data_IF_459795521040
#
_entry.id   IF_459795521040
#
_cell.length_a   1.000
_cell.length_b   1.000
_cell.length_c   1.000
_cell.angle_alpha   90.00
_cell.angle_beta   90.00
_cell.angle_gamma   90.00
#
_symmetry.space_group_name_H-M   'P 1'
#
loop_
_entity.id
_entity.type
_entity.pdbx_description
1 polymer ?
#
# COMPACT_ATOMS: atom_id res chain seq x y z
N UNK A 1 -1.22 15.29 7.28
CA UNK A 1 -2.15 13.98 7.21
C UNK A 1 -0.94 12.59 6.64
N UNK A 2 -0.41 12.65 5.49
CA UNK A 2 0.52 12.25 4.75
C UNK A 2 1.62 11.75 5.81
N UNK A 3 2.39 12.60 6.34
CA UNK A 3 3.49 12.30 6.95
C UNK A 3 3.24 11.17 8.02
N UNK A 4 1.68 11.75 8.84
CA UNK A 4 1.52 11.38 10.35
C UNK A 4 1.28 9.70 9.79
N UNK A 5 0.49 9.19 8.49
CA UNK A 5 0.35 7.79 8.23
C UNK A 5 1.69 7.19 7.92
N UNK A 6 2.58 7.75 6.62
CA UNK A 6 4.32 7.55 7.06
C UNK A 6 4.60 7.48 8.27
N UNK A 7 4.90 8.58 8.85
CA UNK A 7 5.38 7.80 10.48
C UNK A 7 4.75 7.01 11.21
N UNK A 8 3.38 6.62 11.29
CA UNK A 8 2.86 5.34 12.01
C UNK A 8 3.32 4.09 11.03
N UNK A 9 3.31 4.22 9.78
CA UNK A 9 3.72 3.09 8.79
C UNK A 9 5.45 2.60 9.04
N UNK A 10 6.37 3.59 9.15
CA UNK A 10 7.64 3.21 9.37
C UNK A 10 7.69 2.90 11.05
N UNK A 11 7.24 3.24 11.70
CA UNK A 11 6.98 3.14 13.32
C UNK A 11 6.54 1.85 13.25
N UNK A 12 5.38 1.27 12.94
CA UNK A 12 4.74 -0.10 13.20
C UNK A 12 5.90 -0.74 12.31
N UNK A 13 6.39 -0.88 10.59
CA UNK A 13 7.68 -1.26 10.26
C UNK A 13 8.61 -1.76 11.00
N UNK A 14 9.34 -0.34 11.79
CA UNK A 14 10.26 -0.74 12.76
C UNK A 14 9.96 -1.82 13.88
N UNK A 15 8.87 -1.66 14.49
CA UNK A 15 8.42 -2.42 15.79
C UNK A 15 8.04 -3.88 15.20
N UNK A 16 7.49 -3.92 14.01
CA UNK A 16 7.21 -5.22 13.69
C UNK A 16 8.18 -6.44 13.14
N UNK A 17 9.35 -5.75 12.93
CA UNK A 17 10.49 -6.23 12.09
C UNK A 17 11.63 -7.09 13.22
N UNK A 18 11.44 -6.53 14.56
CA UNK A 18 12.41 -6.59 15.42
C UNK A 18 12.03 -7.88 16.59
N UNK A 19 10.59 -7.73 16.69
CA UNK A 19 9.81 -8.56 17.97
C UNK A 19 9.30 -9.69 17.99
N UNK A 20 8.97 -9.97 16.79
CA UNK A 20 7.80 -11.16 16.56
C UNK A 20 7.96 -11.86 15.54
N UNK A 21 9.07 -13.21 14.73
CA UNK A 21 9.15 -13.65 13.84
C UNK A 21 9.27 -14.73 13.29
N UNK A 22 7.97 -15.42 13.09
CA UNK A 22 7.44 -15.93 12.24
C UNK A 22 6.49 -16.54 11.04
N UNK A 23 5.31 -15.90 11.79
CA UNK A 23 4.36 -16.40 11.06
C UNK A 23 3.34 -15.54 10.94
N UNK A 24 3.01 -14.46 11.60
CA UNK A 24 1.76 -13.52 11.41
C UNK A 24 1.89 -12.49 11.13
N UNK A 25 2.97 -11.48 10.90
CA UNK A 25 3.25 -10.06 11.11
C UNK A 25 3.80 -9.41 9.94
N UNK A 26 3.69 -10.39 8.73
CA UNK A 26 4.01 -9.80 7.30
C UNK A 26 2.42 -9.69 6.79
N UNK A 27 1.76 -10.58 7.09
CA UNK A 27 0.45 -10.12 6.82
C UNK A 27 0.09 -8.44 7.14
N UNK A 28 0.36 -7.80 8.20
CA UNK A 28 -0.33 -6.90 8.41
C UNK A 28 0.67 -5.54 7.96
N UNK A 29 1.43 -5.89 7.46
CA UNK A 29 2.77 -4.65 6.65
C UNK A 29 2.03 -4.69 5.10
N UNK A 30 2.14 -6.25 4.65
CA UNK A 30 1.53 -6.41 3.10
C UNK A 30 -0.10 -5.96 3.12
N UNK A 31 -1.37 -6.41 3.99
CA UNK A 31 -2.96 -5.54 3.98
C UNK A 31 -2.63 -4.09 4.49
N UNK A 32 -1.66 -3.39 5.14
CA UNK A 32 -1.71 -1.94 5.35
C UNK A 32 -1.49 -1.58 4.13
N UNK A 33 -0.26 -1.80 3.45
CA UNK A 33 0.44 -0.90 2.07
C UNK A 33 -0.94 -0.69 1.43
N UNK A 34 -1.58 -1.64 0.77
CA UNK A 34 -2.91 -1.35 -0.28
C UNK A 34 -3.73 -0.81 -0.01
N UNK A 35 -4.31 -0.43 1.75
CA UNK A 35 -4.72 0.19 2.37
C UNK A 35 -4.22 1.59 2.28
N UNK A 36 -2.99 2.30 2.42
CA UNK A 36 -2.51 3.46 2.51
C UNK A 36 -2.32 3.94 0.82
N UNK A 37 -2.23 2.85 -0.04
CA UNK A 37 -1.92 3.81 -1.48
C UNK A 37 -3.39 3.56 -2.00
N UNK A 38 -4.78 3.08 -1.33
CA UNK A 38 -6.03 3.17 -1.67
C UNK A 38 -6.37 4.66 -1.86
N UNK A 39 -5.98 4.78 -0.23
CA UNK A 39 -6.35 5.75 0.03
C UNK A 39 -5.68 7.54 0.03
N UNK A 40 -4.49 7.41 -0.41
CA UNK A 40 -3.40 8.33 -1.20
C UNK A 40 -3.80 8.71 -2.57
N UNK A 41 -3.72 7.72 -3.17
CA UNK A 41 -4.73 7.95 -4.64
C UNK A 41 -5.57 8.18 -5.16
N UNK A 42 -7.08 7.71 -4.05
CA UNK A 42 -8.25 8.15 -4.09
C UNK A 42 -8.58 9.63 -3.53
N UNK A 43 -7.72 10.14 -2.54
CA UNK A 43 -7.83 11.18 -1.91
C UNK A 43 -6.90 12.51 -2.64
N UNK A 44 -5.75 12.30 -3.04
CA UNK A 44 -4.87 13.10 -3.28
C UNK A 44 -5.06 13.32 -5.01
N UNK A 45 -5.61 12.61 -6.03
CA UNK A 45 -5.94 12.64 -7.17
C UNK A 45 -4.47 12.16 -7.72
N UNK A 46 -3.04 11.87 -7.19
CA UNK A 46 -2.32 12.32 -7.82
C UNK A 46 -1.41 11.09 -8.36
N UNK A 47 -1.15 10.81 -9.56
CA UNK A 47 -0.50 9.55 -10.23
C UNK A 47 0.85 9.54 -9.72
N UNK A 48 1.28 7.78 -10.05
CA UNK A 48 2.12 7.47 -9.46
C UNK A 48 2.71 7.99 -7.75
N UNK A 49 1.40 8.58 -6.75
CA UNK A 49 1.71 8.54 -5.45
C UNK A 49 1.75 7.28 -4.74
N UNK A 50 1.48 5.94 -4.94
CA UNK A 50 1.64 4.67 -4.32
C UNK A 50 3.32 4.40 -4.92
N UNK A 51 3.43 4.48 -5.47
CA UNK A 51 4.81 4.10 -6.24
C UNK A 51 6.01 5.05 -5.43
N UNK A 52 5.68 6.26 -5.10
CA UNK A 52 6.53 7.19 -4.65
C UNK A 52 6.71 6.72 -3.52
N UNK A 53 4.94 6.64 -2.74
CA UNK A 53 5.47 5.90 -0.95
C UNK A 53 6.34 4.74 -1.34
N UNK A 54 5.80 3.57 -1.90
CA UNK A 54 6.80 2.52 -1.68
C UNK A 54 8.32 2.58 -2.23
N UNK A 55 8.77 3.58 -3.05
CA UNK A 55 10.39 3.98 -2.80
C UNK A 55 10.54 4.76 -1.42
N UNK A 56 9.94 5.34 -1.05
CA UNK A 56 10.35 6.42 -0.06
C UNK A 56 10.49 5.04 0.85
N UNK A 57 9.42 4.14 1.26
CA UNK A 57 9.41 3.88 2.32
C UNK A 57 10.13 2.36 2.41
N UNK A 58 10.58 1.80 0.63
CA UNK A 58 11.76 0.82 0.59
C UNK A 58 13.22 1.18 0.69
N UNK A 59 13.16 2.29 0.61
CA UNK A 59 14.32 3.10 1.15
C UNK A 59 15.11 3.40 2.58
N UNK A 60 14.06 2.96 3.51
CA UNK A 60 14.35 2.92 4.22
C UNK A 60 15.12 1.63 5.00
N UNK A 61 14.84 0.44 4.07
CA UNK A 61 15.01 -0.80 4.80
C UNK A 61 16.66 -0.73 3.83
N UNK A 62 17.34 -0.15 3.25
CA UNK A 62 18.42 -0.22 2.48
C UNK A 62 19.48 1.01 3.28
N UNK A 63 18.90 1.36 4.66
CA UNK A 63 19.87 1.65 5.77
C UNK A 63 20.07 0.85 6.87
N UNK A 64 20.96 0.05 6.78
CA UNK A 64 21.47 -0.50 7.90
C UNK A 64 21.37 0.22 9.39
N UNK A 65 20.10 0.38 10.11
CA UNK A 65 20.10 0.74 10.91
C UNK A 65 20.29 -0.08 12.67
N UNK A 66 20.92 0.28 13.71
CA UNK A 66 21.40 -1.12 14.84
C UNK A 66 20.24 -2.40 14.64
N UNK A 67 20.47 -3.24 14.23
CA UNK A 67 19.34 -4.12 14.09
C UNK A 67 18.64 -4.88 13.10
N UNK A 68 18.63 -3.31 11.72
CA UNK A 68 18.12 -4.30 10.66
C UNK A 68 19.25 -4.36 9.84
N UNK A 69 19.00 -5.91 9.37
CA UNK A 69 19.93 -6.22 8.31
C UNK A 69 19.43 -5.59 7.06
N UNK A 70 20.74 -5.46 6.00
CA UNK A 70 20.80 -4.87 4.89
C UNK A 70 19.05 -5.48 3.89
N UNK A 71 18.28 -5.12 3.52
CA UNK A 71 17.02 -5.77 3.25
C UNK A 71 16.64 -5.50 1.57
N UNK A 72 17.24 -5.68 0.55
CA UNK A 72 17.01 -4.94 -0.91
C UNK A 72 15.96 -6.00 -1.48
N UNK A 73 15.53 -7.25 -1.16
CA UNK A 73 14.18 -7.79 -0.69
C UNK A 73 13.10 -6.94 -1.20
N UNK A 74 13.15 -6.36 0.44
CA UNK A 74 11.94 -5.71 0.59
C UNK A 74 11.89 -4.15 -0.22
N UNK A 75 13.03 -3.58 -0.46
CA UNK A 75 13.54 -2.26 -1.12
C UNK A 75 12.14 -2.77 -2.27
N UNK A 76 12.62 -3.58 -3.21
CA UNK A 76 12.49 -4.18 -4.57
C UNK A 76 11.19 -4.14 -4.70
N UNK A 77 10.28 -4.91 -3.71
CA UNK A 77 9.66 -5.41 -3.58
C UNK A 77 8.57 -4.30 -3.51
N UNK A 78 8.45 -2.91 -2.57
CA UNK A 78 7.60 -2.08 -2.36
C UNK A 78 7.81 -1.46 -3.42
N UNK A 79 9.17 -1.16 -4.07
CA UNK A 79 8.56 -0.41 -5.80
C UNK A 79 7.92 -1.06 -6.07
N UNK A 80 7.75 -2.09 -6.74
CA UNK A 80 7.41 -3.05 -7.79
C UNK A 80 5.79 -2.91 -7.22
N UNK A 81 5.11 -2.91 -5.77
CA UNK A 81 4.24 -3.10 -5.42
C UNK A 81 3.68 -1.91 -6.03
N UNK A 82 3.90 -0.37 -5.67
CA UNK A 82 4.00 0.75 -6.20
C UNK A 82 3.55 0.92 -7.24
N UNK A 83 4.17 0.46 -7.96
CA UNK A 83 4.65 0.63 -9.32
C UNK A 83 3.41 -0.33 -10.34
N UNK A 84 2.72 -1.34 -9.96
CA UNK A 84 2.08 -2.14 -10.79
C UNK A 84 0.36 -1.29 -10.20
N UNK A 85 0.46 -1.31 -9.21
CA UNK A 85 -1.18 -0.45 -8.18
C UNK A 85 -1.04 0.35 -9.02
N UNK A 86 -0.24 1.60 -9.55
CA UNK A 86 0.02 2.69 -9.75
C UNK A 86 -0.62 2.95 -11.75
N UNK A 87 0.38 1.71 -11.90
CA UNK A 87 -0.39 1.52 -13.16
C UNK A 87 -1.41 0.93 -13.60
N UNK A 88 -2.34 -0.17 -13.01
CA UNK A 88 -3.26 -0.94 -13.00
C UNK A 88 -4.22 0.29 -12.97
N UNK A 89 -4.25 1.44 -11.71
CA UNK A 89 -5.27 2.33 -11.80
C UNK A 89 -5.26 3.22 -13.19
N UNK A 90 -3.85 3.30 -13.45
CA UNK A 90 -3.71 3.84 -15.14
C UNK A 90 -3.90 3.72 -16.68
N UNK A 91 -4.40 2.74 -16.12
CA UNK A 91 -5.11 1.94 -17.71
C UNK A 91 -6.22 2.24 -17.60
N UNK A 92 -7.10 2.14 -16.22
CA UNK A 92 -8.43 1.99 -16.42
C UNK A 92 -9.08 3.18 -17.26
N UNK A 93 -8.61 4.28 -17.43
CA UNK A 93 -8.52 5.58 -18.28
C UNK A 93 -9.49 6.01 -16.75
N UNK A 94 -10.27 5.70 -16.40
CA UNK A 94 -11.11 6.29 -14.63
C UNK A 94 -10.35 7.77 -14.00
N UNK A 95 -11.09 8.51 -13.82
CA UNK A 95 -10.82 9.60 -12.86
C UNK A 95 -10.22 8.99 -11.44
N UNK A 96 -9.18 9.20 -11.13
CA UNK A 96 -8.27 8.66 -9.80
C UNK A 96 -9.31 9.42 -8.54
N UNK A 97 -9.64 10.19 -9.20
CA UNK A 97 -11.16 10.61 -8.19
C UNK A 97 -12.37 10.01 -8.05
N UNK A 98 -12.72 8.83 -8.41
CA UNK A 98 -13.91 8.21 -8.95
C UNK A 98 -13.39 7.03 -9.59
N UNK A 99 -12.43 6.57 -8.96
CA UNK A 99 -12.12 5.40 -9.08
C UNK A 99 -13.01 3.52 -8.00
N UNK A 100 -13.58 3.26 -8.60
CA UNK A 100 -14.47 1.84 -8.39
C UNK A 100 -14.07 1.28 -7.35
N UNK A 101 -14.91 0.60 -5.74
CA UNK A 101 -13.55 -0.97 -5.19
C UNK A 101 -13.16 -1.70 -5.73
N UNK A 102 -14.36 -2.07 -7.14
CA UNK A 102 -13.49 -3.57 -7.70
C UNK A 102 -11.86 -3.10 -8.46
N UNK A 103 -11.31 -1.46 -8.83
CA UNK A 103 -10.55 -0.86 -9.56
C UNK A 103 -9.39 -0.97 -8.38
N UNK A 104 -9.59 -0.54 -6.74
CA UNK A 104 -9.24 -0.38 -5.41
C UNK A 104 -8.43 -1.89 -5.48
N UNK A 105 -9.25 -2.62 -5.38
CA UNK A 105 -9.29 -4.60 -4.83
C UNK A 105 -8.39 -4.69 -6.02
N UNK A 106 -8.62 -5.02 -7.58
CA UNK A 106 -7.89 -5.45 -8.18
C UNK A 106 -6.39 -4.87 -8.65
N UNK A 107 -5.98 -3.43 -7.94
CA UNK A 107 -4.44 -2.54 -7.75
C UNK A 107 -4.24 -3.30 -6.62
N UNK A 108 -4.98 -3.18 -5.59
CA UNK A 108 -4.23 -4.23 -4.37
C UNK A 108 -3.68 -5.61 -4.66
N UNK A 109 -4.75 -6.21 -5.42
CA UNK A 109 -4.22 -7.74 -5.53
C UNK A 109 -3.07 -7.67 -6.35
N UNK A 110 -3.04 -7.09 -7.61
CA UNK A 110 -2.11 -7.09 -8.72
C UNK A 110 -0.65 -6.37 -8.26
N UNK A 111 -0.63 -5.23 -7.10
CA UNK A 111 0.23 -4.94 -6.20
C UNK A 111 1.51 -5.50 -5.72
N UNK A 112 0.37 -5.90 -4.67
CA UNK A 112 0.68 -7.56 -3.96
C UNK A 112 1.45 -8.52 -4.52
N UNK A 113 0.98 -9.07 -5.89
CA UNK A 113 1.35 -10.25 -6.57
C UNK A 113 2.49 -10.11 -7.17
N UNK A 114 2.34 -8.71 -8.04
CA UNK A 114 4.08 -8.41 -8.01
C UNK A 114 5.17 -7.93 -6.78
N UNK A 115 4.73 -7.72 -6.29
CA UNK A 115 5.51 -7.62 -4.60
C UNK A 115 6.21 -8.95 -4.45
N UNK A 116 5.28 -9.56 -4.47
CA UNK A 116 5.64 -11.35 -4.50
C UNK A 116 6.62 -11.72 -5.22
N UNK A 117 6.31 -11.95 -6.45
CA UNK A 117 7.21 -12.12 -7.41
C UNK A 117 8.80 -11.45 -7.48
N UNK A 118 8.73 -10.27 -7.06
CA UNK A 118 9.89 -9.67 -7.18
C UNK A 118 10.43 -9.85 -5.83
N UNK A 119 10.08 -9.99 -4.81
CA UNK A 119 10.66 -10.21 -3.47
C UNK A 119 11.29 -11.90 -3.58
N UNK A 120 10.34 -12.21 -4.32
CA UNK A 120 11.00 -14.32 -4.35
C UNK A 120 12.51 -14.42 -5.26
N UNK A 121 11.81 -13.65 -6.63
CA UNK A 121 12.92 -13.36 -7.52
C UNK A 121 14.30 -12.81 -6.32
N UNK A 122 14.45 -11.78 -6.36
CA UNK A 122 15.75 -11.20 -5.47
C UNK A 122 16.31 -12.12 -4.21
N UNK A 123 15.47 -12.60 -3.71
CA UNK A 123 15.90 -13.96 -2.50
C UNK A 123 16.48 -15.18 -3.38
N UNK A 124 16.47 -15.40 -4.37
CA UNK A 124 16.83 -16.12 -5.83
C UNK A 124 18.23 -15.20 -6.16
N UNK A 125 18.51 -14.50 -6.61
CA UNK A 125 19.53 -13.49 -7.18
C UNK A 125 20.51 -13.52 -5.97
N UNK A 126 20.34 -13.81 -4.41
CA UNK A 126 21.37 -13.72 -3.44
C UNK A 126 21.79 -15.24 -2.94
N UNK A 127 21.22 -16.27 -3.59
CA UNK A 127 21.83 -17.22 -3.37
C UNK A 127 20.68 -18.22 -2.24
N UNK A 128 19.43 -17.87 -1.67
CA UNK A 128 18.90 -18.02 -0.61
C UNK A 128 17.46 -18.47 -1.53
N UNK A 129 17.26 -19.72 -2.29
CA UNK A 129 16.37 -20.64 -2.61
C UNK A 129 15.26 -20.13 -2.01
N UNK A 130 14.01 -20.46 -2.00
CA UNK A 130 12.97 -20.60 -1.01
C UNK A 130 11.96 -21.59 -1.76
N UNK A 131 11.72 -22.83 -0.77
CA UNK A 131 10.90 -24.02 -0.98
C UNK A 131 9.71 -23.67 -2.02
N UNK A 132 9.60 -24.33 -2.60
CA UNK A 132 8.04 -24.02 -3.61
C UNK A 132 6.81 -24.34 -3.07
N UNK A 133 6.61 -24.20 -1.38
CA UNK A 133 5.41 -24.09 -0.66
C UNK A 133 5.46 -22.30 -0.59
N UNK A 134 6.70 -21.70 -0.41
CA UNK A 134 6.66 -20.12 -0.07
C UNK A 134 6.16 -19.15 -1.37
N UNK A 135 6.45 -20.25 -2.69
CA UNK A 135 6.07 -19.93 -3.54
C UNK A 135 4.79 -19.79 -3.53
N UNK A 136 3.72 -20.84 -3.67
CA UNK A 136 2.66 -21.27 -3.42
C UNK A 136 2.00 -20.24 -2.41
N UNK A 137 2.43 -20.26 -1.66
CA UNK A 137 1.67 -19.04 -0.25
C UNK A 137 1.67 -17.68 -0.27
N UNK A 138 2.81 -17.15 -1.10
CA UNK A 138 3.04 -16.25 -1.63
C UNK A 138 2.50 -15.24 -2.67
N UNK A 139 2.34 -16.21 -3.97
CA UNK A 139 1.25 -16.20 -4.93
C UNK A 139 0.13 -15.89 -4.66
N UNK A 140 -0.58 -16.64 -3.92
CA UNK A 140 -2.06 -16.38 -3.60
C UNK A 140 -2.21 -16.06 -2.48
N UNK A 141 -1.15 -15.98 -0.95
CA UNK A 141 -1.91 -15.05 -0.45
C UNK A 141 -1.66 -14.05 -0.47
N UNK A 142 -0.45 -13.15 -0.53
CA UNK A 142 -0.53 -11.95 -1.29
C UNK A 142 -1.44 -11.36 -1.89
N UNK A 143 -1.84 -11.79 -3.07
CA UNK A 143 -2.99 -10.75 -3.53
C UNK A 143 -4.53 -10.91 -3.10
N UNK A 144 -4.48 -12.03 -2.15
CA UNK A 144 -5.57 -12.19 -1.35
C UNK A 144 -5.29 -10.52 -0.04
N UNK A 145 -4.61 -10.90 0.67
CA UNK A 145 -4.18 -9.50 1.48
C UNK A 145 -4.42 -8.57 0.75
N UNK A 146 -3.54 -8.42 -0.65
CA UNK A 146 -3.77 -7.14 -0.55
C UNK A 146 -5.36 -6.50 -1.87
N UNK A 147 -6.27 -7.60 -1.96
CA UNK A 147 -7.45 -7.80 -1.97
C UNK A 147 -8.26 -6.93 -0.85
N UNK A 148 -7.49 -7.63 0.31
CA UNK A 148 -8.63 -7.26 1.12
C UNK A 148 -7.93 -5.74 2.04
N UNK A 149 -6.66 -5.32 1.31
CA UNK A 149 -6.44 -4.13 1.76
C UNK A 149 -7.04 -3.21 1.04
N UNK A 150 -6.75 -2.90 -0.72
CA UNK A 150 -7.71 -2.69 -1.62
C UNK A 150 -9.18 -2.20 -1.03
N UNK A 151 -9.97 -3.30 -0.93
CA UNK A 151 -11.62 -3.01 -0.36
C UNK A 151 -11.53 -2.45 0.58
N UNK A 152 -10.77 -2.62 1.92
CA UNK A 152 -10.23 -1.73 3.20
C UNK A 152 -10.40 -0.16 2.80
N UNK A 153 -9.25 -0.05 2.21
CA UNK A 153 -8.76 1.49 1.75
C UNK A 153 -10.17 1.87 0.94
N UNK A 154 -10.80 1.59 -0.19
CA UNK A 154 -12.18 1.60 -0.65
C UNK A 154 -13.51 2.56 0.32
N UNK A 155 -13.45 1.50 1.57
CA UNK A 155 -14.33 2.03 2.72
C UNK A 155 -13.81 3.16 3.29
N UNK A 156 -12.66 3.38 3.44
CA UNK A 156 -12.17 4.28 4.24
C UNK A 156 -12.21 5.81 3.16
N UNK A 157 -11.70 5.20 2.14
CA UNK A 157 -12.33 6.67 1.08
C UNK A 157 -13.40 6.90 1.07
N UNK A 158 -14.87 6.35 1.03
CA UNK A 158 -15.55 6.27 0.75
C UNK A 158 -16.47 7.44 1.65
N UNK A 159 -15.89 6.78 3.05
CA UNK A 159 -16.16 7.42 4.16
C UNK A 159 -15.40 9.06 4.58
N UNK A 160 -14.21 9.23 4.10
CA UNK A 160 -13.46 10.14 4.45
C UNK A 160 -14.09 11.21 3.24
N UNK A 161 -14.34 11.10 2.02
CA UNK A 161 -15.11 11.63 0.99
C UNK A 161 -16.59 12.30 1.18
N UNK A 162 -17.63 11.17 2.18
CA UNK A 162 -18.83 11.81 2.41
C UNK A 162 -18.90 13.03 3.89
N UNK A 163 -17.77 12.73 4.45
CA UNK A 163 -17.25 13.59 5.60
C UNK A 163 -16.98 15.18 4.91
N UNK A 164 -15.84 15.17 3.95
CA UNK A 164 -15.94 16.14 2.94
C UNK A 164 -16.86 17.11 2.67
N UNK A 165 -17.86 16.15 1.99
CA UNK A 165 -19.39 16.69 0.96
C UNK A 165 -20.21 17.36 2.42
N UNK A 166 -20.44 16.49 3.52
CA UNK A 166 -21.01 17.35 4.66
C UNK A 166 -20.44 18.42 4.61
N UNK A 167 -19.15 18.60 5.13
CA UNK A 167 -18.67 20.01 5.48
C UNK A 167 -18.78 21.25 4.49
N UNK A 168 -18.73 20.52 3.73
CA UNK A 168 -19.06 21.68 2.60
C UNK A 168 -20.69 22.46 2.17
N UNK A 169 -21.49 21.47 2.75
CA UNK A 169 -22.73 21.59 2.68
C UNK A 169 -22.85 22.70 3.46
N UNK A 170 -22.69 22.18 4.90
CA UNK A 170 -22.64 22.37 6.47
C UNK A 170 -21.62 24.28 5.98
N UNK A 171 -20.70 24.36 5.12
CA UNK A 171 -20.13 25.60 5.44
C UNK A 171 -20.64 26.31 4.28
N UNK A 172 -21.49 26.17 3.30
CA UNK A 172 -22.23 26.27 2.05
C UNK A 172 -23.70 26.71 2.85
N UNK A 173 -24.12 26.25 3.30
CA UNK A 173 -25.85 27.14 4.00
C UNK A 173 -25.17 27.88 5.13
N UNK A 174 -24.29 28.10 6.14
CA UNK A 174 -23.95 28.95 7.19
C UNK A 174 -23.77 30.36 6.22
N UNK A 175 -23.31 30.21 4.80
CA UNK A 175 -22.86 31.51 4.30
C UNK A 175 -23.87 31.87 3.70
N UNK A 176 -24.46 31.30 3.30
CA UNK A 176 -26.23 31.50 2.71
C UNK A 176 -27.23 32.28 3.80
N UNK A 177 -26.97 31.92 4.95
CA UNK A 177 -27.96 32.81 6.36
C UNK A 177 -27.02 33.68 6.38
N UNK A 178 -26.17 34.41 5.97
CA UNK A 178 -25.23 35.63 5.97
C UNK A 178 -25.37 36.74 5.24
N UNK A 179 -26.02 36.40 4.10
CA UNK A 179 -26.24 37.25 3.05
C UNK A 179 -27.91 38.00 3.03
#
# INVERSE_FOLDING_TARGET
MVAVLTAIYAAYGYVSGIALQPLTKSLDLFFLLPVFFAILVSLTGKKWSSTLLGTIVGLLFLYPTAGVPLSPHITISLIVNGLVFDMYLRESKTSLYDLSRRQLVMAGALGNLGMAVAGLLVFQIFGLAQPAYLWALALIGNPLVGAGGGFFGAIVVERVKGLQTRRVLEATASMKVRA
#
